data_IF_287402431727
#
_entry.id   IF_287402431727
#
_cell.length_a   1.000
_cell.length_b   1.000
_cell.length_c   1.000
_cell.angle_alpha   90.00
_cell.angle_beta   90.00
_cell.angle_gamma   90.00
#
_symmetry.space_group_name_H-M   'P 1'
#
loop_
_entity.id
_entity.type
_entity.pdbx_description
1 polymer ?
#
# COMPACT_ATOMS: atom_id res chain seq x y z
N UNK A 1 -14.67 4.30 -6.26
CA UNK A 1 -13.80 3.93 -5.70
C UNK A 1 -13.58 4.08 -4.11
N UNK A 2 -13.20 3.08 -2.98
CA UNK A 2 -13.50 3.68 -1.83
C UNK A 2 -12.15 3.74 -0.70
N UNK A 3 -12.05 4.64 -0.29
CA UNK A 3 -10.69 4.98 0.35
C UNK A 3 -10.96 5.11 1.59
N UNK A 4 -10.30 4.46 2.71
CA UNK A 4 -10.62 4.53 4.44
C UNK A 4 -10.07 5.62 5.00
N UNK A 5 -9.04 6.57 4.22
CA UNK A 5 -8.59 7.70 4.57
C UNK A 5 -9.19 8.86 3.90
N UNK A 6 -9.01 10.10 4.29
CA UNK A 6 -9.62 11.10 4.14
C UNK A 6 -9.49 11.73 2.74
N UNK A 7 -8.33 11.08 1.92
CA UNK A 7 -7.87 11.73 0.67
C UNK A 7 -7.74 10.60 -0.05
N UNK A 8 -8.29 10.60 -1.68
CA UNK A 8 -7.86 9.24 -2.48
C UNK A 8 -5.96 10.04 -2.83
N UNK A 9 -5.39 9.05 -3.51
CA UNK A 9 -4.09 8.68 -4.17
C UNK A 9 -2.96 9.71 -3.06
N UNK A 10 -2.97 9.24 -2.07
CA UNK A 10 -2.28 10.30 -0.75
C UNK A 10 -0.93 9.73 -1.19
N UNK A 11 -0.36 8.49 -1.80
CA UNK A 11 0.83 8.29 -1.79
C UNK A 11 1.43 9.53 -3.40
N UNK A 12 0.37 9.84 -3.99
CA UNK A 12 1.01 10.74 -5.27
C UNK A 12 0.85 12.34 -4.17
N UNK A 13 2.02 13.28 -5.44
CA UNK A 13 2.46 14.22 -5.03
C UNK A 13 2.18 15.63 -6.01
N UNK A 14 1.52 16.17 -5.37
CA UNK A 14 1.04 18.07 -6.15
C UNK A 14 0.17 17.90 -7.05
N UNK A 15 0.89 18.21 -8.35
CA UNK A 15 0.08 18.64 -9.44
C UNK A 15 -0.31 17.09 -10.20
N UNK A 16 0.59 16.15 -9.53
CA UNK A 16 -0.05 14.51 -10.28
C UNK A 16 -1.58 14.15 -9.59
N UNK A 17 -1.11 14.48 -8.19
CA UNK A 17 -2.60 14.10 -7.66
C UNK A 17 -3.89 15.18 -8.14
N UNK A 18 -3.58 16.02 -8.43
CA UNK A 18 -4.56 16.80 -9.04
C UNK A 18 -5.00 16.40 -10.12
N UNK A 19 -4.40 16.20 -11.22
CA UNK A 19 -4.40 15.53 -12.49
C UNK A 19 -5.02 14.01 -12.34
N UNK A 20 -4.73 13.49 -11.67
CA UNK A 20 -5.34 12.16 -11.24
C UNK A 20 -6.50 12.05 -10.82
N UNK A 21 -7.12 13.33 -9.83
CA UNK A 21 -8.08 13.04 -9.16
C UNK A 21 -9.68 13.64 -10.50
N UNK A 22 -8.69 14.51 -11.15
CA UNK A 22 -9.76 15.23 -12.48
C UNK A 22 -9.95 13.99 -13.29
N UNK A 23 -8.62 13.15 -13.58
CA UNK A 23 -9.30 12.49 -14.48
C UNK A 23 -10.32 11.75 -13.92
N UNK A 24 -10.10 11.39 -13.13
CA UNK A 24 -11.25 10.11 -12.53
C UNK A 24 -12.67 11.04 -12.48
N UNK A 25 -12.89 12.17 -11.84
CA UNK A 25 -14.12 12.83 -12.12
C UNK A 25 -14.30 12.78 -13.61
N UNK A 26 -13.84 13.02 -14.48
CA UNK A 26 -14.24 13.20 -15.94
C UNK A 26 -14.59 12.07 -16.43
N UNK A 27 -14.12 10.97 -16.10
CA UNK A 27 -14.37 9.41 -15.82
C UNK A 27 -16.15 8.95 -14.80
N UNK A 28 -16.53 10.12 -14.27
CA UNK A 28 -17.87 9.72 -13.56
C UNK A 28 -17.72 8.80 -12.53
N UNK A 29 -15.80 8.86 -12.14
CA UNK A 29 -15.92 8.05 -11.24
C UNK A 29 -16.53 8.61 -9.73
N UNK A 30 -17.36 7.49 -8.37
CA UNK A 30 -17.72 8.01 -7.71
C UNK A 30 -16.40 7.47 -6.86
N UNK A 31 -16.86 8.40 -5.66
CA UNK A 31 -14.90 8.35 -4.69
C UNK A 31 -15.81 8.36 -3.67
N UNK A 32 -14.93 7.90 -2.73
CA UNK A 32 -15.89 7.63 -1.26
C UNK A 32 -14.67 7.66 -0.57
N UNK A 33 -14.19 8.99 -0.36
CA UNK A 33 -13.11 8.94 0.96
C UNK A 33 -13.88 8.89 2.23
N UNK A 34 -13.25 8.22 3.13
CA UNK A 34 -13.00 8.15 4.85
C UNK A 34 -14.48 6.68 4.89
N UNK A 35 -14.42 5.88 3.97
CA UNK A 35 -14.92 4.58 3.75
C UNK A 35 -14.39 3.03 3.91
N UNK A 36 -14.39 2.80 4.91
CA UNK A 36 -14.11 1.37 5.75
C UNK A 36 -14.98 0.43 4.31
N UNK A 37 -14.02 -0.30 3.76
CA UNK A 37 -14.89 -1.85 3.10
C UNK A 37 -14.58 -3.05 4.51
N UNK A 38 -15.97 -3.48 4.20
CA UNK A 38 -16.45 -4.28 5.51
C UNK A 38 -16.28 -5.99 4.92
N UNK A 39 -17.09 -5.72 3.94
CA UNK A 39 -16.60 -7.50 3.30
C UNK A 39 -17.47 -7.04 2.03
N UNK A 40 -16.66 -8.28 1.22
CA UNK A 40 -17.14 -8.79 -0.26
C UNK A 40 -18.01 -9.50 -0.16
N UNK A 41 -19.22 -9.45 -1.01
CA UNK A 41 -20.79 -10.42 -1.02
C UNK A 41 -20.71 -10.79 -2.74
N UNK A 42 -21.43 -11.07 -2.49
CA UNK A 42 -21.58 -11.76 -4.22
C UNK A 42 -22.23 -10.72 -4.92
N UNK A 43 -22.56 -9.73 -4.63
CA UNK A 43 -23.52 -8.90 -5.84
C UNK A 43 -22.65 -7.61 -5.18
N UNK A 44 -21.51 -7.57 -4.32
CA UNK A 44 -21.01 -6.12 -4.31
C UNK A 44 -19.78 -5.93 -3.25
N UNK A 45 -19.80 -4.86 -2.81
CA UNK A 45 -19.29 -4.45 -1.33
C UNK A 45 -20.02 -3.84 -0.22
N UNK A 46 -20.03 -4.22 1.02
CA UNK A 46 -20.42 -3.63 1.81
C UNK A 46 -19.04 -2.85 2.86
N UNK A 47 -19.88 -1.35 3.16
CA UNK A 47 -18.89 -0.36 3.69
C UNK A 47 -19.56 0.29 4.59
N UNK A 48 -18.59 1.08 5.58
CA UNK A 48 -19.43 1.99 6.30
C UNK A 48 -18.56 3.10 6.33
N UNK A 49 -19.61 4.24 6.49
CA UNK A 49 -18.97 6.04 6.67
C UNK A 49 -19.49 6.43 7.56
N UNK A 50 -19.54 7.54 7.58
CA UNK A 50 -20.41 8.51 8.29
C UNK A 50 -22.25 8.24 8.41
N UNK A 51 -22.65 7.88 6.78
CA UNK A 51 -24.07 7.68 6.33
C UNK A 51 -24.25 6.21 7.27
N UNK A 52 -23.73 5.43 7.97
CA UNK A 52 -23.92 4.13 8.64
C UNK A 52 -23.10 3.02 7.55
N UNK A 53 -24.04 2.24 7.44
CA UNK A 53 -23.27 0.49 6.16
C UNK A 53 -24.14 0.97 5.64
N UNK A 54 -23.77 0.67 3.77
CA UNK A 54 -24.35 -0.03 2.95
C UNK A 54 -23.83 -0.67 1.95
N UNK A 55 -24.33 -1.01 1.05
CA UNK A 55 -23.64 -2.03 -0.13
C UNK A 55 -23.54 -1.38 -1.55
N UNK A 56 -22.52 -1.15 -1.85
CA UNK A 56 -22.56 -0.95 -2.90
C UNK A 56 -22.32 -2.08 -3.89
N UNK A 57 -23.10 -1.99 -5.01
CA UNK A 57 -23.19 -3.32 -5.84
C UNK A 57 -22.27 -3.07 -7.26
N UNK A 58 -21.67 -4.38 -7.08
CA UNK A 58 -20.71 -4.25 -8.20
C UNK A 58 -20.45 -5.47 -8.72
N UNK A 59 -19.89 -5.86 -9.53
CA UNK A 59 -19.24 -7.26 -10.82
C UNK A 59 -18.64 -7.79 -10.58
N UNK A 60 -17.53 -6.24 -10.24
CA UNK A 60 -16.19 -6.89 -10.35
C UNK A 60 -15.43 -6.01 -9.02
N UNK A 61 -14.82 -6.53 -8.13
CA UNK A 61 -13.89 -6.06 -6.91
C UNK A 61 -12.37 -5.81 -7.43
N UNK A 62 -11.49 -4.66 -7.41
CA UNK A 62 -9.96 -4.86 -7.69
C UNK A 62 -9.73 -4.21 -6.42
N UNK A 63 -8.51 -5.33 -5.82
CA UNK A 63 -7.87 -4.69 -4.27
C UNK A 63 -6.62 -3.61 -4.84
N UNK A 64 -6.65 -2.95 -3.95
CA UNK A 64 -5.51 -2.09 -4.20
C UNK A 64 -5.53 -1.54 -2.60
N UNK A 65 -4.90 -2.33 -1.94
CA UNK A 65 -5.02 -1.84 -0.72
C UNK A 65 -3.09 -1.65 -0.20
N UNK A 66 -2.53 -1.39 -1.08
CA UNK A 66 -0.95 -1.80 -0.69
C UNK A 66 -0.16 -2.72 -0.26
N UNK A 67 0.59 -2.96 0.18
CA UNK A 67 1.94 -4.24 0.12
C UNK A 67 2.14 -3.92 2.00
N UNK A 68 2.32 -5.31 2.23
CA UNK A 68 2.93 -5.67 3.17
C UNK A 68 4.77 -6.58 3.62
N UNK A 69 5.46 -6.23 3.87
CA UNK A 69 6.63 -7.14 4.00
C UNK A 69 6.24 -8.36 4.30
N UNK A 70 6.94 -9.08 3.60
CA UNK A 70 6.63 -10.36 4.04
C UNK A 70 7.79 -10.66 5.03
N UNK A 71 7.73 -11.92 5.71
CA UNK A 71 8.21 -11.94 7.15
C UNK A 71 9.17 -12.59 7.31
N UNK A 72 10.30 -12.15 7.25
CA UNK A 72 12.07 -12.44 6.82
C UNK A 72 12.81 -12.70 8.59
N UNK A 73 12.06 -12.17 9.56
CA UNK A 73 12.83 -13.00 10.80
C UNK A 73 13.18 -14.54 11.24
N UNK A 74 12.43 -15.09 10.57
CA UNK A 74 12.82 -16.69 10.80
C UNK A 74 14.45 -16.73 9.64
N UNK A 75 14.89 -16.47 8.32
CA UNK A 75 15.55 -16.35 7.70
C UNK A 75 16.90 -15.72 8.45
N UNK A 76 16.65 -14.07 9.19
CA UNK A 76 17.62 -13.46 9.59
C UNK A 76 18.13 -13.98 10.92
N UNK A 77 17.26 -14.78 12.01
CA UNK A 77 17.88 -15.82 12.80
C UNK A 77 19.02 -16.51 12.58
N UNK A 78 18.03 -17.35 11.40
CA UNK A 78 18.99 -18.67 11.10
C UNK A 78 20.43 -18.65 10.03
N UNK A 79 20.93 -17.09 9.55
CA UNK A 79 21.52 -16.37 9.07
C UNK A 79 22.73 -16.08 10.36
N UNK A 80 22.00 -15.12 11.26
CA UNK A 80 22.65 -14.59 12.18
C UNK A 80 23.29 -16.10 13.23
N UNK A 81 22.66 -16.87 13.31
CA UNK A 81 23.22 -18.51 13.81
C UNK A 81 23.89 -18.59 13.19
N UNK A 82 24.57 -18.76 12.03
CA UNK A 82 25.18 -19.09 11.41
C UNK A 82 26.16 -18.24 11.16
N UNK A 83 26.62 -17.19 12.43
CA UNK A 83 27.73 -15.98 11.66
C UNK A 83 27.95 -15.38 10.99
N UNK A 84 26.98 -14.93 10.11
CA UNK A 84 26.14 -14.10 9.21
C UNK A 84 26.10 -12.79 9.58
N UNK A 85 26.82 -11.63 9.27
CA UNK A 85 26.61 -10.62 9.24
C UNK A 85 25.18 -10.19 8.15
N UNK A 86 23.62 -9.50 8.56
CA UNK A 86 23.02 -9.36 7.72
C UNK A 86 22.50 -7.90 7.74
N UNK A 87 22.21 -7.54 6.66
CA UNK A 87 21.49 -6.59 5.98
C UNK A 87 20.19 -6.76 5.70
N UNK A 88 18.95 -6.06 6.47
CA UNK A 88 17.46 -6.58 5.56
C UNK A 88 17.38 -4.91 4.95
N UNK A 89 17.18 -4.73 3.43
CA UNK A 89 16.89 -3.79 3.01
C UNK A 89 15.64 -3.83 2.10
N UNK A 90 15.39 -2.71 1.15
CA UNK A 90 14.52 -2.43 0.38
C UNK A 90 12.82 -2.81 0.77
N UNK A 91 11.99 -3.60 0.23
CA UNK A 91 10.19 -4.00 0.55
C UNK A 91 10.87 -5.02 2.15
N UNK A 92 11.68 -5.73 2.49
CA UNK A 92 11.66 -6.40 3.01
C UNK A 92 11.96 -5.59 4.80
N UNK A 93 12.32 -4.23 4.52
CA UNK A 93 11.74 -3.16 5.90
C UNK A 93 9.89 -3.06 5.64
N UNK A 94 10.50 -2.33 4.74
CA UNK A 94 9.25 -1.26 4.69
C UNK A 94 8.61 -1.29 2.88
N UNK A 95 7.16 -1.84 2.79
CA UNK A 95 6.68 -1.81 1.32
C UNK A 95 7.01 0.02 0.94
N UNK A 96 7.62 0.19 -0.41
CA UNK A 96 8.10 1.54 -1.14
C UNK A 96 8.72 2.27 -1.89
N UNK A 97 8.80 3.26 -2.84
CA UNK A 97 9.12 3.62 -4.01
C UNK A 97 10.23 2.82 -4.01
N UNK A 98 10.54 3.20 -5.58
CA UNK A 98 12.38 2.19 -5.47
C UNK A 98 13.95 3.20 -5.15
N UNK A 99 13.13 4.52 -4.75
CA UNK A 99 13.99 5.33 -4.33
C UNK A 99 14.35 5.22 -2.87
N UNK A 100 13.18 4.62 -2.18
CA UNK A 100 13.61 3.86 -0.98
C UNK A 100 14.38 2.90 -0.33
N UNK A 101 13.95 2.20 -1.62
CA UNK A 101 14.92 0.46 -1.94
C UNK A 101 16.48 0.91 -2.10
N UNK A 102 16.40 1.75 -3.00
CA UNK A 102 17.76 2.00 -3.62
C UNK A 102 18.49 2.67 -2.49
N UNK A 103 17.86 3.47 -2.00
CA UNK A 103 18.93 4.36 -0.95
C UNK A 103 19.38 3.07 0.59
N UNK A 104 18.31 2.68 0.72
CA UNK A 104 18.80 1.41 2.22
C UNK A 104 19.22 0.19 1.43
N UNK A 105 19.21 -0.04 0.18
CA UNK A 105 20.74 -0.86 -0.56
C UNK A 105 22.04 -0.19 -0.33
N UNK A 106 22.09 1.01 -0.80
CA UNK A 106 23.57 1.74 -0.74
C UNK A 106 24.05 2.04 0.54
N UNK A 107 22.76 2.35 1.70
CA UNK A 107 23.84 2.70 2.90
C UNK A 107 24.18 1.25 3.42
N UNK A 108 23.33 0.02 3.31
CA UNK A 108 24.07 -1.36 3.45
C UNK A 108 25.48 -1.72 2.62
N UNK A 109 25.37 -1.30 1.02
CA UNK A 109 26.51 -1.61 0.75
C UNK A 109 27.88 -0.97 0.93
N UNK A 110 27.87 0.61 1.71
CA UNK A 110 28.92 1.22 2.14
C UNK A 110 29.40 -0.05 3.59
N UNK A 111 28.53 -0.39 4.02
CA UNK A 111 28.69 -0.94 5.52
C UNK A 111 29.93 -2.73 5.58
N UNK A 112 29.14 -3.43 3.82
CA UNK A 112 30.02 -4.14 3.51
C UNK A 112 31.17 -4.66 3.11
N UNK A 113 32.02 -5.08 3.93
CA UNK A 113 33.76 -5.19 3.65
C UNK A 113 34.16 -4.42 4.64
N UNK A 114 33.26 -3.60 5.83
CA UNK A 114 34.26 -2.70 6.78
C UNK A 114 34.40 -4.02 8.38
#
# INVERSE_FOLDING_TARGET
>A
MVELLGWLANESFGMYREALIWEMEKCGMAMLPKTRCLEITPTGVKVENAGGVQTLEADTVLFALGMKSVDIAPLKAAAEAAGLKTWVIGDAIQPGKVDQATRSAYLAGIEVGR
#
